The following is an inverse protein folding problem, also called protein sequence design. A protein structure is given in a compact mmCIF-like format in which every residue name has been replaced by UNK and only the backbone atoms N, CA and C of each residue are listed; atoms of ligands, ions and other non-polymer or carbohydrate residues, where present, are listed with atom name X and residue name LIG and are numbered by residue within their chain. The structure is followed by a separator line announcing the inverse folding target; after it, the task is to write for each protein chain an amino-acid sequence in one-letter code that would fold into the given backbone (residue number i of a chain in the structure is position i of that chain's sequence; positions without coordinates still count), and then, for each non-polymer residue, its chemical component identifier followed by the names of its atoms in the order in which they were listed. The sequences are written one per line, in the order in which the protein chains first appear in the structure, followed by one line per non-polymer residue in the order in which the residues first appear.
data_IF_298072982669
#
_entry.id   IF_298072982669
#
_cell.length_a   1.000
_cell.length_b   1.000
_cell.length_c   1.000
_cell.angle_alpha   90.00
_cell.angle_beta   90.00
_cell.angle_gamma   90.00
#
_symmetry.space_group_name_H-M   'P 1'
#
loop_
_entity.id
_entity.type
_entity.pdbx_description
1 polymer ?
#
# COMPACT_ATOMS: atom_id res chain seq x y z
N UNK A 1 43.81 35.55 48.40
CA UNK A 1 43.93 34.91 47.45
C UNK A 1 43.71 33.38 47.03
N UNK A 2 43.71 32.71 48.36
CA UNK A 2 43.74 31.45 48.27
C UNK A 2 42.01 30.83 48.16
N UNK A 3 41.61 31.32 48.84
CA UNK A 3 39.97 31.29 48.77
C UNK A 3 39.40 31.41 47.04
N UNK A 4 39.75 32.49 46.50
CA UNK A 4 39.26 32.59 45.31
C UNK A 4 40.05 31.53 44.27
N UNK A 5 40.45 31.24 44.40
CA UNK A 5 41.34 29.61 43.65
C UNK A 5 40.49 28.70 43.50
N UNK A 6 40.01 28.03 45.16
CA UNK A 6 39.17 27.41 45.16
C UNK A 6 37.80 27.77 44.85
N UNK A 7 37.40 29.25 44.91
CA UNK A 7 35.97 29.10 44.20
C UNK A 7 36.20 28.88 42.76
N UNK A 8 37.18 29.26 41.94
CA UNK A 8 37.22 29.05 40.76
C UNK A 8 37.72 27.63 40.37
N UNK A 9 38.46 26.93 40.86
CA UNK A 9 38.18 25.27 40.71
C UNK A 9 36.69 24.99 40.61
N UNK A 10 36.42 25.23 41.99
CA UNK A 10 34.77 24.53 42.08
C UNK A 10 33.79 24.91 41.18
N UNK A 11 34.00 26.13 40.03
CA UNK A 11 33.44 26.98 39.38
C UNK A 11 33.31 26.06 38.25
N UNK A 12 34.44 25.69 37.61
CA UNK A 12 34.95 24.85 36.76
C UNK A 12 34.79 23.50 36.70
N UNK A 13 34.61 22.37 37.78
CA UNK A 13 34.38 21.54 38.03
C UNK A 13 33.28 21.24 37.87
N UNK A 14 31.78 22.80 38.55
CA UNK A 14 30.61 22.19 37.93
C UNK A 14 30.43 22.56 36.59
N UNK A 15 31.11 23.51 35.87
CA UNK A 15 30.78 23.71 34.50
C UNK A 15 31.06 22.12 33.79
N UNK A 16 31.99 21.43 34.09
CA UNK A 16 32.73 20.57 33.52
C UNK A 16 31.58 19.05 33.86
N UNK A 17 30.73 19.32 35.06
CA UNK A 17 29.84 18.14 35.56
C UNK A 17 28.41 18.34 34.21
N UNK A 18 27.91 19.89 33.83
CA UNK A 18 26.99 20.08 33.16
C UNK A 18 27.05 20.12 31.72
N UNK A 19 28.52 19.76 31.52
CA UNK A 19 28.72 19.49 29.63
C UNK A 19 28.71 18.59 29.67
N UNK A 20 28.48 17.79 30.10
CA UNK A 20 28.64 15.85 29.78
C UNK A 20 26.43 16.06 29.11
N UNK A 21 26.54 15.43 28.20
CA UNK A 21 25.40 15.08 27.87
C UNK A 21 25.00 13.66 27.24
N UNK A 22 24.09 13.11 27.73
CA UNK A 22 23.89 11.96 26.71
C UNK A 22 22.21 11.61 26.11
N UNK A 23 23.18 11.22 24.84
CA UNK A 23 21.81 11.03 23.44
C UNK A 23 21.46 9.52 23.52
N UNK A 24 20.48 8.92 23.65
CA UNK A 24 19.87 8.10 23.21
C UNK A 24 20.11 7.39 22.45
N UNK A 25 20.18 5.59 22.31
CA UNK A 25 20.38 4.77 20.98
C UNK A 25 19.06 5.12 20.11
N UNK A 26 19.29 5.12 18.33
CA UNK A 26 17.94 5.52 17.74
C UNK A 26 17.47 6.80 17.66
N UNK A 27 17.99 7.65 18.36
CA UNK A 27 18.11 9.46 18.45
C UNK A 27 19.20 9.92 18.02
N UNK A 28 19.69 11.24 17.09
CA UNK A 28 20.60 12.72 17.03
C UNK A 28 19.87 13.56 17.87
N UNK A 29 20.51 14.45 18.53
CA UNK A 29 20.44 15.38 18.79
C UNK A 29 21.10 16.77 18.35
N UNK A 30 20.23 17.88 17.90
CA UNK A 30 20.94 18.78 17.15
C UNK A 30 20.88 20.00 18.19
N UNK A 31 22.31 20.54 17.94
CA UNK A 31 22.69 21.38 18.82
C UNK A 31 22.50 22.97 18.14
N UNK A 32 22.09 23.75 18.59
CA UNK A 32 22.27 25.14 18.57
C UNK A 32 22.82 26.02 19.38
N UNK A 33 23.40 27.13 18.68
CA UNK A 33 24.26 28.18 19.44
C UNK A 33 24.07 29.76 19.35
N UNK A 34 22.72 30.01 20.39
CA UNK A 34 22.52 31.11 19.97
C UNK A 34 21.55 31.05 19.31
N UNK A 35 20.66 30.22 18.87
CA UNK A 35 19.11 30.16 17.88
C UNK A 35 19.78 29.13 16.65
N UNK A 36 21.40 29.93 16.11
CA UNK A 36 21.89 29.07 14.97
C UNK A 36 22.30 27.66 15.45
N UNK A 37 21.99 26.62 13.99
CA UNK A 37 22.51 25.38 14.17
C UNK A 37 23.96 25.29 14.21
N UNK A 38 24.26 24.43 14.89
CA UNK A 38 25.97 24.31 14.60
C UNK A 38 26.65 22.99 14.65
N UNK A 39 25.90 21.90 15.03
CA UNK A 39 26.17 20.02 15.03
C UNK A 39 25.36 19.71 15.68
N UNK A 40 25.58 18.05 15.07
CA UNK A 40 24.87 17.13 15.90
C UNK A 40 25.35 16.56 16.74
N UNK A 41 24.81 15.54 17.62
CA UNK A 41 25.13 15.19 18.38
C UNK A 41 24.83 13.32 18.58
N UNK A 42 25.68 12.21 17.96
CA UNK A 42 25.27 10.63 17.75
C UNK A 42 24.74 10.17 19.36
N UNK A 43 24.53 9.10 19.02
CA UNK A 43 23.73 8.56 20.73
C UNK A 43 25.14 7.92 21.31
N UNK A 44 25.11 7.92 22.80
CA UNK A 44 25.93 7.83 23.31
C UNK A 44 26.32 9.36 24.41
N UNK A 45 27.88 9.32 25.51
CA UNK A 45 28.47 10.54 26.26
C UNK A 45 28.47 11.41 24.92
N UNK A 46 28.33 12.58 25.12
CA UNK A 46 28.38 13.79 24.40
C UNK A 46 29.31 15.02 25.04
N UNK A 47 29.89 16.04 24.85
CA UNK A 47 30.38 17.02 25.62
C UNK A 47 29.60 18.17 24.62
N UNK A 48 29.39 19.20 25.67
CA UNK A 48 28.41 20.52 25.56
C UNK A 48 28.76 21.64 25.76
N UNK A 49 29.08 23.04 25.54
CA UNK A 49 29.07 23.82 26.18
C UNK A 49 27.69 25.08 26.66
N UNK A 50 28.19 24.43 28.55
CA UNK A 50 26.96 24.79 28.81
C UNK A 50 27.06 26.34 28.76
N UNK A 51 25.58 26.88 29.00
CA UNK A 51 25.47 28.36 28.91
C UNK A 51 25.29 28.51 27.13
N UNK A 52 25.57 28.19 26.10
CA UNK A 52 25.81 28.32 24.87
C UNK A 52 25.16 27.68 23.83
N UNK A 53 25.46 26.40 24.14
CA UNK A 53 24.73 25.46 23.44
C UNK A 53 23.74 24.88 23.96
N UNK A 54 22.48 24.66 23.26
CA UNK A 54 21.16 24.27 23.82
C UNK A 54 20.70 23.37 22.83
N UNK A 55 20.24 21.95 23.40
CA UNK A 55 19.66 20.97 22.71
C UNK A 55 18.29 21.32 22.21
N UNK A 56 18.28 21.73 21.28
CA UNK A 56 17.28 22.23 20.17
C UNK A 56 16.32 20.91 19.96
N UNK A 57 16.46 19.60 19.56
CA UNK A 57 15.34 19.10 19.14
C UNK A 57 16.19 17.64 19.37
N UNK A 58 15.39 16.18 19.58
CA UNK A 58 16.28 14.92 18.78
C UNK A 58 14.95 14.56 18.17
N UNK A 59 15.80 13.92 16.98
CA UNK A 59 15.36 13.44 15.87
C UNK A 59 15.47 12.20 15.96
N UNK A 60 14.68 11.33 15.95
CA UNK A 60 14.41 9.86 16.06
C UNK A 60 14.49 8.95 14.76
N UNK A 61 15.50 8.33 14.84
CA UNK A 61 16.03 7.29 13.46
C UNK A 61 15.77 6.31 13.09
N UNK A 62 14.83 6.15 14.42
CA UNK A 62 13.53 5.03 14.31
C UNK A 62 12.56 5.10 13.07
N UNK A 63 12.02 3.68 12.87
CA UNK A 63 10.62 3.57 12.08
C UNK A 63 9.62 4.36 12.63
N UNK A 64 9.06 4.83 11.94
CA UNK A 64 7.59 5.60 12.79
C UNK A 64 6.15 5.04 12.09
N UNK A 65 5.34 4.48 12.27
CA UNK A 65 3.74 4.36 11.37
C UNK A 65 2.86 5.33 11.63
N UNK A 66 1.88 5.83 10.34
CA UNK A 66 1.19 6.38 10.75
C UNK A 66 -0.02 5.98 10.35
N UNK A 67 -1.43 6.12 10.61
CA UNK A 67 -2.12 5.81 10.65
C UNK A 67 -3.31 6.88 9.89
N UNK A 68 -3.73 6.93 9.08
CA UNK A 68 -4.18 8.19 8.11
C UNK A 68 -6.08 7.66 7.23
N UNK A 69 -6.92 8.59 7.66
CA UNK A 69 -8.24 8.16 6.49
C UNK A 69 -8.51 9.60 5.76
N UNK A 70 -9.00 9.29 4.29
CA UNK A 70 -8.97 10.17 3.98
C UNK A 70 -9.73 9.67 2.73
N UNK A 71 -10.58 10.53 2.14
CA UNK A 71 -11.70 10.62 0.89
C UNK A 71 -11.29 11.08 -0.62
N UNK A 72 -11.87 10.45 -1.33
CA UNK A 72 -11.26 11.36 -2.88
C UNK A 72 -12.78 10.30 -3.43
N UNK A 73 -13.04 11.43 -4.77
CA UNK A 73 -14.15 11.24 -5.26
C UNK A 73 -13.44 10.94 -6.91
N UNK A 74 -14.90 9.73 -7.08
CA UNK A 74 -14.26 8.71 -8.66
C UNK A 74 -14.61 9.41 -9.55
N UNK A 75 -14.50 8.72 -11.45
CA UNK A 75 -14.64 10.01 -12.02
C UNK A 75 -16.34 9.76 -11.95
N UNK A 76 -17.11 8.65 -11.71
CA UNK A 76 -18.67 8.32 -11.71
C UNK A 76 -19.60 9.31 -10.57
N UNK A 77 -18.60 10.01 -9.71
CA UNK A 77 -19.09 11.16 -8.53
C UNK A 77 -19.30 9.94 -7.37
N UNK A 78 -18.42 8.99 -7.17
CA UNK A 78 -18.77 7.89 -5.79
C UNK A 78 -17.82 8.35 -5.02
N UNK A 79 -18.34 8.47 -3.70
CA UNK A 79 -17.07 8.78 -2.26
C UNK A 79 -16.67 7.45 -2.18
N UNK A 80 -15.28 7.54 -2.25
CA UNK A 80 -14.46 6.13 -1.68
C UNK A 80 -13.79 6.75 -0.36
N UNK A 81 -13.78 5.90 0.75
CA UNK A 81 -12.81 6.09 2.31
C UNK A 81 -11.78 5.25 2.12
N UNK A 82 -10.66 5.96 2.16
CA UNK A 82 -9.85 5.33 2.59
C UNK A 82 -8.71 5.05 4.02
N UNK A 83 -8.41 4.01 4.08
CA UNK A 83 -7.84 3.95 5.55
C UNK A 83 -6.16 3.42 5.20
N UNK A 84 -5.36 4.10 5.26
CA UNK A 84 -4.09 3.60 4.90
C UNK A 84 -3.22 3.83 6.09
N UNK A 85 -2.15 3.17 5.98
CA UNK A 85 -0.92 3.07 6.94
C UNK A 85 0.53 3.40 6.37
N UNK A 86 1.33 4.65 7.07
CA UNK A 86 2.69 4.65 6.20
C UNK A 86 3.75 4.33 7.36
N UNK A 87 4.45 3.78 6.81
CA UNK A 87 5.39 3.64 8.10
C UNK A 87 6.92 3.94 6.53
N UNK A 88 7.50 5.18 7.52
CA UNK A 88 8.34 5.67 7.58
C UNK A 88 9.60 6.42 8.45
N UNK A 89 11.10 6.38 8.03
CA UNK A 89 12.16 6.52 9.01
C UNK A 89 12.75 8.51 8.45
N UNK A 90 13.95 8.56 9.11
CA UNK A 90 14.73 9.60 8.56
C UNK A 90 15.32 8.79 7.67
N UNK A 91 15.97 9.63 6.61
CA UNK A 91 16.83 8.71 5.43
C UNK A 91 18.07 8.44 5.87
N UNK A 92 18.47 9.04 6.64
CA UNK A 92 20.30 8.72 7.02
C UNK A 92 20.91 9.57 8.00
N UNK A 93 21.74 9.21 8.68
CA UNK A 93 21.90 9.51 9.88
C UNK A 93 23.13 11.27 9.58
N UNK A 94 23.11 11.56 8.57
CA UNK A 94 24.28 12.65 8.00
C UNK A 94 23.59 13.89 8.60
N UNK A 95 24.77 15.03 8.92
CA UNK A 95 24.04 16.23 9.13
C UNK A 95 23.33 17.12 8.74
N UNK A 96 23.12 16.53 7.00
CA UNK A 96 22.38 17.69 6.30
C UNK A 96 21.08 17.29 6.33
N UNK A 97 21.06 15.94 6.49
CA UNK A 97 19.63 15.44 6.52
C UNK A 97 18.70 15.86 7.94
N UNK A 98 19.57 15.63 9.24
CA UNK A 98 19.23 15.58 10.13
C UNK A 98 19.04 17.20 10.66
N UNK A 99 19.04 17.37 10.08
CA UNK A 99 18.86 19.70 10.12
C UNK A 99 17.98 19.59 9.30
N UNK A 100 17.45 19.09 7.70
CA UNK A 100 16.69 19.35 7.65
C UNK A 100 15.35 18.44 7.73
N UNK A 101 15.61 17.51 8.86
CA UNK A 101 14.76 17.38 9.48
C UNK A 101 13.99 17.65 10.60
N UNK A 102 15.13 18.77 11.07
CA UNK A 102 15.23 19.31 12.57
C UNK A 102 14.50 20.75 12.13
N UNK A 103 14.23 21.28 11.09
CA UNK A 103 14.32 22.63 11.06
C UNK A 103 13.00 23.24 10.06
N UNK A 104 12.59 21.97 8.56
CA UNK A 104 11.93 22.19 7.67
C UNK A 104 10.28 22.14 8.09
N UNK A 105 10.30 21.53 9.17
CA UNK A 105 8.59 21.78 9.64
C UNK A 105 9.01 22.40 11.34
N UNK A 106 7.99 23.30 11.36
CA UNK A 106 7.77 23.77 13.19
C UNK A 106 8.14 22.52 13.93
N UNK A 107 6.98 21.85 13.60
CA UNK A 107 6.50 21.25 14.67
C UNK A 107 6.47 19.45 13.72
N UNK A 108 6.15 18.61 14.68
CA UNK A 108 5.88 16.91 13.98
C UNK A 108 4.36 17.12 13.41
N UNK A 109 3.29 17.84 14.16
CA UNK A 109 1.82 17.97 13.70
C UNK A 109 2.08 18.37 12.25
N UNK A 110 2.32 19.27 12.18
CA UNK A 110 3.15 20.48 10.54
C UNK A 110 3.70 19.17 9.38
N UNK A 111 4.73 18.57 9.88
CA UNK A 111 4.86 17.27 9.32
C UNK A 111 3.55 17.11 8.60
N UNK A 112 2.99 15.76 9.99
CA UNK A 112 2.01 15.10 9.75
C UNK A 112 0.72 15.90 8.96
N UNK A 113 0.66 16.62 9.18
CA UNK A 113 -0.35 16.86 8.62
C UNK A 113 -0.30 17.76 6.71
N UNK A 114 1.04 18.05 6.66
CA UNK A 114 1.40 18.09 5.04
C UNK A 114 1.84 16.72 4.27
N UNK A 115 2.33 15.25 5.54
CA UNK A 115 2.32 13.98 4.28
C UNK A 115 0.70 13.84 4.22
N UNK A 116 0.12 13.97 5.07
CA UNK A 116 -1.45 13.59 4.58
C UNK A 116 -2.10 14.33 3.61
N UNK A 117 -1.97 15.85 3.52
CA UNK A 117 -2.20 16.34 2.49
C UNK A 117 -1.46 15.70 0.94
N UNK A 118 -0.23 15.79 1.19
CA UNK A 118 0.32 15.13 -0.16
C UNK A 118 -0.25 13.91 -0.52
N UNK A 119 -0.48 12.72 0.97
CA UNK A 119 -1.04 11.57 -0.10
C UNK A 119 -2.33 11.55 -0.36
N UNK A 120 -3.50 12.74 0.12
CA UNK A 120 -4.75 12.49 -0.33
C UNK A 120 -4.78 13.39 -1.56
N UNK A 121 -3.54 14.40 -1.93
CA UNK A 121 -3.36 15.07 -3.28
C UNK A 121 -3.24 14.10 -4.91
N UNK A 122 -2.11 12.97 -3.75
CA UNK A 122 -1.67 12.10 -5.11
C UNK A 122 -3.27 10.93 -5.45
N UNK A 123 -3.90 10.36 -4.40
CA UNK A 123 -4.65 9.59 -4.22
C UNK A 123 -5.95 10.28 -5.32
N UNK A 124 -6.40 11.61 -4.59
CA UNK A 124 -7.42 11.96 -5.20
C UNK A 124 -7.37 12.19 -6.92
N UNK A 125 -5.79 12.65 -7.03
CA UNK A 125 -5.70 12.65 -8.55
C UNK A 125 -5.73 11.45 -9.33
N UNK A 126 -5.53 10.05 -8.52
CA UNK A 126 -5.26 8.86 -9.62
C UNK A 126 -7.05 8.64 -9.78
N UNK A 127 -7.45 8.74 -7.94
CA UNK A 127 -9.17 7.86 -7.79
C UNK A 127 -9.94 8.88 -9.05
N UNK A 128 -9.86 9.93 -9.41
CA UNK A 128 -10.88 11.16 -9.87
C UNK A 128 -10.84 10.47 -11.38
N UNK A 129 -9.72 9.87 -11.63
CA UNK A 129 -9.54 9.42 -13.41
C UNK A 129 -10.86 7.32 -13.36
N UNK A 130 -10.46 7.13 -12.63
CA UNK A 130 -11.28 5.87 -12.39
C UNK A 130 -12.95 5.58 -11.95
N UNK A 131 -13.53 5.09 -12.16
CA UNK A 131 -14.70 4.39 -11.81
C UNK A 131 -14.55 3.80 -10.86
N UNK A 132 -16.10 3.78 -9.42
CA UNK A 132 -16.04 3.11 -8.69
C UNK A 132 -15.68 1.76 -8.38
N UNK A 133 -16.00 1.04 -9.68
CA UNK A 133 -16.27 -0.34 -9.91
C UNK A 133 -14.51 -1.38 -9.98
N UNK A 134 -13.55 -0.08 -10.21
CA UNK A 134 -12.76 -0.49 -11.17
C UNK A 134 -11.62 -0.53 -9.22
N UNK A 135 -11.88 0.92 -8.59
CA UNK A 135 -10.84 1.53 -7.36
C UNK A 135 -10.64 -0.03 -6.61
N UNK A 136 -11.59 -1.07 -6.08
CA UNK A 136 -11.22 -2.00 -5.57
C UNK A 136 -10.09 -3.03 -6.41
N UNK A 137 -10.10 -3.12 -7.73
CA UNK A 137 -9.24 -4.25 -8.54
C UNK A 137 -7.70 -3.37 -8.44
N UNK A 138 -7.78 -2.09 -8.70
CA UNK A 138 -6.67 -1.05 -8.75
C UNK A 138 -5.62 -0.59 -7.63
N UNK A 139 -6.28 -1.10 -6.67
CA UNK A 139 -5.50 -1.09 -4.65
C UNK A 139 -4.20 -1.06 -5.52
N UNK A 140 -3.82 -2.24 -5.50
CA UNK A 140 -2.14 -1.93 -6.34
C UNK A 140 -1.17 -1.05 -6.95
N UNK A 141 -2.29 -0.52 -7.94
CA UNK A 141 -1.71 0.66 -8.79
C UNK A 141 -2.02 1.58 -7.83
N UNK A 142 -2.96 2.00 -7.10
CA UNK A 142 -3.10 3.14 -6.69
C UNK A 142 -1.55 3.68 -5.24
N UNK A 143 -1.45 2.52 -4.85
CA UNK A 143 -0.37 2.49 -3.95
C UNK A 143 1.05 2.25 -4.86
N UNK A 144 1.15 2.01 -5.74
CA UNK A 144 2.23 1.81 -6.27
C UNK A 144 2.42 3.58 -6.62
N UNK A 145 1.65 4.37 -7.86
CA UNK A 145 1.51 6.05 -8.10
C UNK A 145 1.58 6.76 -6.60
N UNK A 146 1.13 6.19 -5.55
CA UNK A 146 1.44 7.20 -4.47
C UNK A 146 2.48 6.93 -3.61
N UNK A 147 3.16 5.80 -3.75
CA UNK A 147 4.42 5.48 -3.40
C UNK A 147 5.65 6.38 -4.34
N UNK A 148 5.15 6.34 -5.87
CA UNK A 148 6.37 7.34 -6.43
C UNK A 148 6.60 8.44 -5.86
N UNK A 149 5.41 8.97 -5.89
CA UNK A 149 5.26 10.34 -5.63
C UNK A 149 5.49 10.86 -4.24
N UNK A 150 5.01 10.30 -3.32
CA UNK A 150 5.49 10.51 -2.07
C UNK A 150 7.19 10.14 -1.75
N UNK A 151 7.99 9.04 -2.42
CA UNK A 151 9.57 8.94 -1.93
C UNK A 151 10.23 9.90 -2.33
N UNK A 152 10.01 10.70 -3.73
CA UNK A 152 10.83 11.89 -3.69
C UNK A 152 10.25 13.34 -2.82
N UNK A 153 9.00 13.19 -2.55
CA UNK A 153 8.80 14.48 -1.87
C UNK A 153 9.53 14.24 -0.08
N UNK A 154 9.24 13.35 0.35
CA UNK A 154 9.70 13.03 1.77
C UNK A 154 11.56 12.71 1.83
N UNK A 155 12.15 12.22 0.25
CA UNK A 155 13.71 12.70 0.74
C UNK A 155 14.03 14.14 0.28
N UNK A 156 13.19 14.98 -0.09
CA UNK A 156 13.00 16.56 0.20
C UNK A 156 12.99 16.95 1.56
N UNK A 157 12.54 15.87 2.13
CA UNK A 157 11.93 16.66 3.57
C UNK A 157 13.34 16.14 4.39
N UNK A 158 13.72 14.76 4.25
CA UNK A 158 15.15 14.44 5.16
C UNK A 158 14.30 12.66 5.20
N UNK A 159 13.50 12.12 4.66
CA UNK A 159 12.57 11.13 5.19
C UNK A 159 12.51 10.34 4.45
N UNK A 160 12.57 8.75 4.06
CA UNK A 160 12.38 7.80 3.67
C UNK A 160 11.13 7.19 3.34
N UNK A 161 10.58 6.88 2.69
CA UNK A 161 9.12 6.13 2.49
C UNK A 161 9.77 3.99 2.38
N UNK A 162 9.50 3.97 4.10
CA UNK A 162 9.43 1.91 4.14
C UNK A 162 8.42 1.60 3.34
N UNK A 163 7.29 1.73 3.58
CA UNK A 163 6.03 1.07 3.44
C UNK A 163 4.67 2.03 3.28
N UNK A 164 3.57 1.66 2.37
CA UNK A 164 2.47 2.35 1.98
C UNK A 164 1.39 1.38 1.83
N UNK A 165 0.40 1.26 3.01
CA UNK A 165 -0.21 0.44 2.53
C UNK A 165 -2.08 0.28 2.75
N UNK A 166 -2.47 0.28 2.05
CA UNK A 166 -4.11 0.68 2.28
C UNK A 166 -4.80 -0.22 2.73
N UNK A 167 -5.32 0.01 3.98
CA UNK A 167 -5.89 -1.31 4.82
C UNK A 167 -7.59 -1.83 4.50
N UNK A 168 -8.09 -0.14 4.14
CA UNK A 168 -9.65 -0.37 4.04
C UNK A 168 -9.72 0.18 2.80
N UNK A 169 -10.82 -0.20 1.72
CA UNK A 169 -11.19 0.88 0.85
C UNK A 169 -12.90 0.79 1.06
N UNK A 170 -13.66 1.40 1.26
CA UNK A 170 -15.07 1.74 1.39
C UNK A 170 -15.80 2.64 1.03
N UNK A 171 -17.03 2.46 0.37
CA UNK A 171 -17.79 3.03 -0.34
C UNK A 171 -19.27 3.98 0.90
N UNK A 172 -19.86 4.66 0.20
CA UNK A 172 -21.57 5.31 0.93
C UNK A 172 -22.00 4.11 0.97
N UNK A 173 -22.86 3.50 2.24
CA UNK A 173 -23.84 2.51 2.27
C UNK A 173 -24.73 2.25 0.64
N UNK A 174 -25.18 3.21 0.13
CA UNK A 174 -26.25 3.61 -0.72
C UNK A 174 -25.32 2.89 -2.24
N UNK A 175 -24.09 3.27 -2.28
CA UNK A 175 -23.39 2.76 -3.31
C UNK A 175 -22.87 1.22 -3.20
N UNK A 176 -22.54 0.93 -1.89
CA UNK A 176 -22.80 -0.46 -1.74
C UNK A 176 -23.75 -1.39 -2.08
N UNK A 177 -24.78 -0.70 -1.93
CA UNK A 177 -25.96 -1.35 -2.23
C UNK A 177 -26.63 -1.37 -3.42
N UNK A 178 -26.33 -0.31 -4.19
CA UNK A 178 -26.32 -0.35 -5.38
C UNK A 178 -25.02 -1.17 -6.09
N UNK A 179 -23.69 -1.05 -5.78
CA UNK A 179 -23.06 -2.64 -6.75
C UNK A 179 -23.35 -3.90 -6.17
N UNK A 180 -24.14 -4.39 -5.31
CA UNK A 180 -24.65 -5.51 -4.71
C UNK A 180 -25.16 -5.70 -5.75
N UNK A 181 -26.27 -5.07 -5.77
CA UNK A 181 -27.62 -5.00 -7.28
C UNK A 181 -26.76 -5.64 -8.26
N UNK A 182 -26.38 -4.69 -8.43
CA UNK A 182 -25.27 -4.77 -9.94
C UNK A 182 -24.52 -6.37 -10.28
N UNK A 183 -23.69 -6.70 -9.56
CA UNK A 183 -23.16 -7.82 -9.31
C UNK A 183 -24.27 -8.59 -9.10
N UNK A 184 -25.30 -9.19 -8.11
CA UNK A 184 -26.58 -9.60 -8.83
C UNK A 184 -27.18 -10.32 -9.59
N UNK A 185 -27.32 -9.00 -10.27
CA UNK A 185 -27.79 -9.04 -11.39
C UNK A 185 -26.94 -9.45 -12.50
N UNK A 186 -26.32 -9.50 -12.85
CA UNK A 186 -24.85 -10.13 -13.59
C UNK A 186 -24.15 -11.47 -13.06
N UNK A 187 -24.28 -12.22 -12.26
CA UNK A 187 -24.21 -13.26 -11.41
C UNK A 187 -25.12 -14.18 -12.14
N UNK A 188 -26.67 -13.75 -12.16
CA UNK A 188 -28.10 -14.04 -12.75
C UNK A 188 -28.18 -14.32 -14.08
N UNK A 189 -27.72 -13.15 -14.88
CA UNK A 189 -27.43 -13.35 -16.17
C UNK A 189 -26.25 -14.51 -16.28
N UNK A 190 -24.96 -14.32 -15.86
CA UNK A 190 -24.41 -15.62 -16.27
C UNK A 190 -24.73 -16.38 -15.99
N UNK A 191 -25.72 -17.32 -14.48
CA UNK A 191 -25.85 -18.22 -14.40
C UNK A 191 -27.03 -18.56 -15.84
N UNK A 192 -28.27 -18.01 -16.07
CA UNK A 192 -28.83 -18.26 -17.12
C UNK A 192 -28.33 -18.38 -18.89
N UNK A 193 -27.08 -17.63 -18.63
CA UNK A 193 -26.42 -18.15 -19.90
C UNK A 193 -25.34 -18.85 -19.83
N UNK A 194 -24.90 -19.53 -18.55
CA UNK A 194 -24.09 -20.97 -18.70
C UNK A 194 -25.20 -22.45 -18.70
N UNK A 195 -26.58 -21.95 -17.61
CA UNK A 195 -27.85 -22.94 -18.17
C UNK A 195 -28.42 -23.14 -19.25
N UNK A 196 -28.58 -21.61 -20.14
CA UNK A 196 -28.61 -21.77 -21.68
C UNK A 196 -27.92 -22.64 -22.16
N UNK A 197 -26.90 -22.76 -22.12
CA UNK A 197 -25.44 -23.11 -22.90
C UNK A 197 -25.28 -24.99 -22.83
N UNK A 198 -25.56 -25.02 -21.07
CA UNK A 198 -25.59 -26.32 -21.19
C UNK A 198 -26.50 -27.37 -21.74
N UNK A 199 -27.63 -26.69 -21.31
CA UNK A 199 -28.65 -27.10 -22.38
C UNK A 199 -28.64 -27.65 -23.81
N UNK A 200 -28.07 -26.30 -24.43
CA UNK A 200 -27.90 -26.74 -25.89
C UNK A 200 -27.22 -28.07 -26.24
N UNK A 201 -25.84 -28.05 -25.43
CA UNK A 201 -24.85 -28.99 -25.65
C UNK A 201 -25.27 -30.28 -25.28
N UNK A 202 -26.28 -30.50 -23.96
CA UNK A 202 -26.85 -31.61 -24.02
C UNK A 202 -27.79 -31.90 -24.44
N UNK A 203 -28.90 -30.92 -25.65
CA UNK A 203 -29.71 -31.61 -26.50
C UNK A 203 -28.97 -32.10 -27.83
N UNK A 204 -27.77 -31.32 -28.37
CA UNK A 204 -27.43 -31.51 -29.43
C UNK A 204 -26.45 -33.11 -29.01
N UNK A 205 -25.64 -33.04 -28.17
CA UNK A 205 -24.92 -34.47 -27.82
C UNK A 205 -26.50 -35.38 -27.93
N UNK A 206 -27.49 -35.70 -27.35
CA UNK A 206 -28.54 -36.57 -27.28
C UNK A 206 -28.98 -36.72 -28.57
N UNK A 207 -29.23 -36.00 -29.82
CA UNK A 207 -29.43 -35.59 -30.87
C UNK A 207 -28.09 -36.21 -31.97
N UNK A 208 -27.39 -36.04 -31.62
CA UNK A 208 -25.78 -36.64 -32.45
C UNK A 208 -26.00 -37.92 -31.78
N UNK A 209 -26.04 -38.85 -30.30
CA UNK A 209 -26.11 -39.86 -29.99
C UNK A 209 -27.09 -40.93 -30.57
N UNK A 210 -28.52 -40.30 -30.65
CA UNK A 210 -29.34 -41.07 -31.21
C UNK A 210 -29.36 -40.97 -32.92
N UNK A 211 -28.77 -39.68 -33.15
CA UNK A 211 -28.25 -40.81 -34.84
C UNK A 211 -27.29 -41.69 -35.42
N UNK A 212 -26.47 -41.56 -34.50
CA UNK A 212 -25.40 -42.40 -33.91
C UNK A 212 -25.73 -44.25 -34.17
N UNK A 213 -26.22 -43.91 -33.08
CA UNK A 213 -27.24 -45.39 -32.87
C UNK A 213 -27.88 -45.61 -33.86
N UNK A 214 -28.27 -45.22 -34.74
CA UNK A 214 -29.37 -45.38 -36.17
C UNK A 214 -28.38 -45.38 -36.82
N UNK A 215 -27.70 -44.74 -37.00
CA UNK A 215 -26.26 -45.53 -38.48
C UNK A 215 -25.73 -46.54 -38.30
N UNK A 216 -25.68 -47.22 -36.47
CA UNK A 216 -25.05 -47.81 -35.80
C UNK A 216 -26.24 -49.03 -36.36
N UNK A 217 -27.46 -49.04 -36.16
CA UNK A 217 -27.95 -49.96 -36.25
C UNK A 217 -27.99 -50.36 -38.01
N UNK A 218 -28.38 -49.45 -38.45
CA UNK A 218 -28.79 -49.80 -40.05
C UNK A 218 -27.00 -50.12 -40.51
N UNK A 219 -26.52 -50.14 -40.50
CA UNK A 219 -25.03 -50.51 -40.85
C UNK A 219 -25.29 -52.02 -40.25
N UNK A 220 -25.35 -52.48 -39.19
CA UNK A 220 -24.55 -54.07 -38.67
C UNK A 220 -26.29 -54.67 -39.48
N UNK A 221 -27.59 -53.89 -39.51
CA UNK A 221 -28.48 -54.82 -40.59
C UNK A 221 -27.93 -54.97 -41.82
N UNK A 222 -27.36 -54.34 -42.59
CA UNK A 222 -26.91 -54.58 -43.82
C UNK A 222 -25.40 -55.07 -43.90
N UNK A 223 -24.73 -55.46 -42.80
CA UNK A 223 -23.84 -56.87 -42.78
C UNK A 223 -24.41 -57.53 -42.65
N UNK A 224 -25.53 -57.71 -41.55
CA UNK A 224 -26.09 -59.35 -41.29
C UNK A 224 -27.26 -59.73 -42.49
N UNK A 225 -27.59 -58.77 -43.49
CA UNK A 225 -27.96 -59.47 -44.95
C UNK A 225 -26.93 -59.36 -45.45
N UNK A 226 -26.17 -59.24 -45.66
CA UNK A 226 -24.91 -59.84 -46.47
C UNK A 226 -23.85 -60.81 -45.96
N UNK A 227 -24.08 -61.33 -45.07
CA UNK A 227 -23.67 -62.20 -44.18
C UNK A 227 -24.72 -63.46 -44.49
N UNK A 228 -26.13 -63.42 -44.67
CA UNK A 228 -26.92 -64.09 -45.10
C UNK A 228 -26.98 -64.40 -46.74
N UNK A 229 -26.87 -63.32 -47.34
CA UNK A 229 -26.70 -63.40 -48.65
C UNK A 229 -25.70 -64.33 -49.28
N UNK A 230 -24.32 -64.27 -48.83
CA UNK A 230 -23.03 -65.01 -49.00
C UNK A 230 -23.37 -67.04 -48.27
N UNK A 231 -23.84 -66.78 -47.32
CA UNK A 231 -24.26 -68.16 -46.11
C UNK A 231 -25.18 -69.01 -47.58
N UNK A 232 -26.36 -68.40 -48.11
CA UNK A 232 -27.09 -68.69 -49.21
C UNK A 232 -25.96 -69.30 -50.34
N UNK A 233 -25.09 -68.40 -50.67
CA UNK A 233 -24.37 -68.21 -52.00
C UNK A 233 -23.81 -69.56 -51.89
N UNK A 234 -23.38 -70.09 -50.62
CA UNK A 234 -22.24 -71.01 -50.33
C UNK A 234 -22.38 -72.63 -49.76
N UNK A 235 -24.07 -72.33 -50.12
CA UNK A 235 -25.29 -73.59 -49.66
C UNK A 235 -25.70 -73.90 -51.20
N UNK A 236 -25.13 -73.40 -52.36
CA UNK A 236 -26.17 -73.44 -53.56
C UNK A 236 -24.83 -73.95 -54.33
N UNK A 237 -23.93 -73.83 -54.29
CA UNK A 237 -22.10 -74.91 -54.68
C UNK A 237 -22.43 -76.16 -54.00
#
# INVERSE_FOLDING_TARGET
MIEVKYILIGVAVLLLVFSFVTVQQGTIAVVTMFGKYRRIMKPGLNVRIPFFERLNNRVSIQNRAIEMEFQAITQDQANVYFKAMLVYSVLNAEEETIKNVAFKFVDQRSFIQALIRTIEGSVRGFVATKKQAEILLLRGEIVADVKESLDHTLETWGFHLIDLQLNDITFDAEITTSMAKVVASNNLKAAAENEGQALLITKTKAAEAEGNAIKIAAQAEKEAAQLKGQGIALFRE
#
